data_IF_375904602114
#
_entry.id   IF_375904602114
#
_cell.length_a   1.000
_cell.length_b   1.000
_cell.length_c   1.000
_cell.angle_alpha   90.00
_cell.angle_beta   90.00
_cell.angle_gamma   90.00
#
_symmetry.space_group_name_H-M   'P 1'
#
loop_
_entity.id
_entity.type
_entity.pdbx_description
1 polymer ?
#
# COMPACT_ATOMS: atom_id res chain seq x y z
N UNK A 1 -10.36 14.90 -12.57
CA UNK A 1 -11.28 13.48 -12.21
C UNK A 1 -10.20 13.55 -10.66
N UNK A 2 -10.93 14.74 -9.73
CA UNK A 2 -9.94 14.02 -8.73
C UNK A 2 -10.26 12.75 -8.26
N UNK A 3 -9.60 11.89 -7.27
CA UNK A 3 -9.73 10.42 -7.21
C UNK A 3 -10.43 11.06 -5.93
N UNK A 4 -11.82 10.62 -5.60
CA UNK A 4 -12.91 10.66 -4.71
C UNK A 4 -12.33 9.56 -3.98
N UNK A 5 -11.90 10.15 -2.56
CA UNK A 5 -11.54 9.50 -1.51
C UNK A 5 -12.19 7.70 -0.62
N UNK A 6 -11.84 7.07 -1.37
CA UNK A 6 -12.34 5.86 -0.94
C UNK A 6 -11.82 5.10 0.27
N UNK A 7 -10.65 6.31 0.79
CA UNK A 7 -10.64 5.88 2.29
C UNK A 7 -11.54 5.90 3.21
N UNK A 8 -12.31 6.42 3.04
CA UNK A 8 -13.47 6.58 3.97
C UNK A 8 -14.42 4.91 3.77
N UNK A 9 -14.65 4.53 2.66
CA UNK A 9 -15.41 3.13 2.65
C UNK A 9 -14.39 2.10 3.08
N UNK A 10 -13.12 2.45 2.55
CA UNK A 10 -12.37 0.97 3.19
C UNK A 10 -12.17 0.97 4.88
N UNK A 11 -11.98 2.56 5.72
CA UNK A 11 -12.03 2.42 6.91
C UNK A 11 -13.28 1.70 7.77
N UNK A 12 -14.15 2.17 6.70
CA UNK A 12 -15.71 1.94 7.28
C UNK A 12 -15.92 0.07 7.28
N UNK A 13 -15.20 -0.34 5.98
CA UNK A 13 -15.35 -2.31 6.18
C UNK A 13 -14.25 -2.14 6.85
N UNK A 14 -13.38 -1.86 7.77
CA UNK A 14 -12.41 -2.02 8.57
C UNK A 14 -13.04 -2.10 9.83
N UNK A 15 -14.18 -1.22 10.17
CA UNK A 15 -14.53 -0.74 11.01
C UNK A 15 -16.08 -1.92 11.34
N UNK A 16 -16.30 -2.43 10.19
CA UNK A 16 -17.70 -3.46 10.23
C UNK A 16 -16.76 -4.81 10.43
N UNK A 17 -15.32 -5.28 9.92
CA UNK A 17 -14.90 -6.32 10.19
C UNK A 17 -14.64 -6.40 12.00
N UNK A 18 -14.01 -5.23 12.47
CA UNK A 18 -13.94 -5.72 13.85
C UNK A 18 -15.50 -5.45 14.38
N UNK A 19 -16.73 -4.76 14.31
CA UNK A 19 -17.90 -4.96 14.87
C UNK A 19 -18.08 -6.64 14.94
N UNK A 20 -17.95 -7.41 13.82
CA UNK A 20 -18.09 -8.87 13.58
C UNK A 20 -17.20 -9.20 13.99
N UNK A 21 -15.86 -9.22 14.85
CA UNK A 21 -15.02 -9.96 15.61
C UNK A 21 -15.30 -9.88 17.37
N UNK A 22 -16.09 -8.39 17.17
CA UNK A 22 -16.06 -8.09 18.93
C UNK A 22 -17.68 -8.63 18.41
N UNK A 23 -18.60 -9.19 17.83
CA UNK A 23 -20.18 -9.76 18.18
C UNK A 23 -19.58 -10.74 18.10
N UNK A 24 -18.72 -11.36 17.73
CA UNK A 24 -18.25 -13.08 18.18
C UNK A 24 -17.87 -13.61 19.58
N UNK A 25 -17.65 -12.37 20.68
CA UNK A 25 -17.29 -12.22 22.16
C UNK A 25 -18.64 -12.55 22.28
N UNK A 26 -20.02 -11.89 21.60
CA UNK A 26 -21.58 -12.36 22.80
C UNK A 26 -21.65 -13.66 22.78
N UNK A 27 -21.15 -14.67 21.86
CA UNK A 27 -21.38 -16.44 22.07
C UNK A 27 -20.70 -17.15 22.61
N UNK A 28 -21.41 -18.19 23.38
CA UNK A 28 -20.44 -18.80 23.95
C UNK A 28 -20.60 -19.84 23.33
N UNK A 29 -19.37 -20.52 23.54
CA UNK A 29 -18.81 -21.73 22.44
C UNK A 29 -19.57 -23.03 23.02
N UNK A 30 -19.62 -23.34 24.57
CA UNK A 30 -20.31 -24.45 25.20
C UNK A 30 -21.80 -24.47 25.25
N UNK A 31 -22.63 -23.62 24.89
CA UNK A 31 -24.06 -23.75 24.96
C UNK A 31 -24.58 -24.31 24.32
N UNK A 32 -24.64 -24.28 22.71
CA UNK A 32 -25.10 -25.24 21.60
C UNK A 32 -24.67 -25.15 20.38
N UNK A 33 -24.43 -25.63 19.73
CA UNK A 33 -23.76 -25.50 18.18
C UNK A 33 -24.61 -24.51 17.21
N UNK A 34 -25.43 -23.99 17.48
CA UNK A 34 -25.87 -22.61 16.94
C UNK A 34 -24.70 -21.73 17.14
N UNK A 35 -24.88 -21.26 18.70
CA UNK A 35 -24.18 -20.52 19.42
C UNK A 35 -22.02 -20.62 18.89
N UNK A 36 -21.54 -21.81 18.93
CA UNK A 36 -20.56 -22.27 18.55
C UNK A 36 -20.36 -21.60 17.25
N UNK A 37 -21.24 -22.22 16.47
CA UNK A 37 -21.24 -22.05 14.72
C UNK A 37 -21.09 -20.15 14.81
N UNK A 38 -21.54 -19.57 15.07
CA UNK A 38 -22.34 -17.99 15.09
C UNK A 38 -20.88 -17.69 15.43
N UNK A 39 -19.89 -17.94 16.70
CA UNK A 39 -18.89 -17.56 17.39
C UNK A 39 -17.70 -17.70 16.23
N UNK A 40 -17.65 -18.83 15.75
CA UNK A 40 -16.50 -19.10 14.55
C UNK A 40 -16.85 -18.50 13.63
N UNK A 41 -18.09 -19.01 13.03
CA UNK A 41 -18.42 -17.48 11.78
C UNK A 41 -17.70 -15.60 11.74
N UNK A 42 -18.53 -15.41 13.17
CA UNK A 42 -18.60 -13.88 13.08
C UNK A 42 -16.65 -13.68 13.60
N UNK A 43 -16.36 -14.48 14.23
CA UNK A 43 -14.34 -14.31 14.75
C UNK A 43 -13.72 -13.92 13.57
N UNK A 44 -14.10 -15.47 12.66
CA UNK A 44 -12.96 -15.79 10.95
C UNK A 44 -13.68 -14.39 10.11
N UNK A 45 -14.61 -14.33 10.14
CA UNK A 45 -15.14 -13.42 9.06
C UNK A 45 -14.42 -12.40 9.42
N UNK A 46 -14.88 -11.64 10.27
CA UNK A 46 -14.38 -10.31 10.75
C UNK A 46 -12.97 -10.27 10.95
N UNK A 47 -11.78 -11.21 11.20
CA UNK A 47 -10.48 -10.78 11.26
C UNK A 47 -9.74 -10.95 9.87
N UNK A 48 -11.00 -11.99 8.65
CA UNK A 48 -10.56 -11.72 7.55
C UNK A 48 -10.72 -10.40 6.68
N UNK A 49 -12.00 -9.80 7.06
CA UNK A 49 -12.36 -8.50 6.53
C UNK A 49 -11.19 -7.83 6.66
N UNK A 50 -10.63 -7.18 8.27
CA UNK A 50 -10.23 -6.43 8.19
C UNK A 50 -8.95 -7.06 7.95
N UNK A 51 -8.18 -8.11 7.41
CA UNK A 51 -6.89 -8.14 7.31
C UNK A 51 -6.70 -8.31 5.43
N UNK A 52 -8.00 -8.49 4.97
CA UNK A 52 -8.09 -8.43 3.55
C UNK A 52 -8.09 -6.80 3.22
N UNK A 53 -8.68 -6.02 4.10
CA UNK A 53 -8.67 -4.39 3.60
C UNK A 53 -7.00 -4.02 4.14
N UNK A 54 -6.59 -4.39 4.88
CA UNK A 54 -5.00 -4.24 5.33
C UNK A 54 -3.94 -4.54 4.03
N UNK A 55 -4.47 -5.37 3.51
CA UNK A 55 -3.59 -6.08 2.01
C UNK A 55 -3.87 -5.00 1.29
N UNK A 56 -5.15 -4.37 0.42
CA UNK A 56 -5.72 -3.48 0.01
C UNK A 56 -5.23 -2.73 -0.17
N UNK A 57 -5.12 -1.87 1.45
CA UNK A 57 -4.24 -0.41 1.42
C UNK A 57 -2.26 -0.45 1.42
N UNK A 58 -2.44 -2.22 2.03
CA UNK A 58 -0.85 -2.17 1.57
C UNK A 58 -0.34 -2.00 0.44
N UNK A 59 -1.04 -2.76 -0.44
CA UNK A 59 -0.44 -3.02 -1.89
C UNK A 59 -0.63 -1.87 -2.81
N UNK A 60 -2.04 -1.35 -2.23
CA UNK A 60 -2.31 0.08 -3.10
C UNK A 60 -0.90 1.28 -2.65
N UNK A 61 -0.22 1.00 -1.43
CA UNK A 61 0.70 1.73 -1.10
C UNK A 61 1.85 1.20 -1.71
N UNK A 62 2.21 0.07 -2.28
CA UNK A 62 3.85 -0.30 -2.59
C UNK A 62 3.12 -0.65 -4.17
N UNK A 63 2.12 -0.31 -4.67
CA UNK A 63 1.97 0.64 -6.12
C UNK A 63 2.30 2.01 -6.23
N UNK A 64 2.17 2.80 -5.67
CA UNK A 64 1.35 3.85 -6.30
C UNK A 64 2.31 4.97 -5.39
N UNK A 65 3.29 3.83 -3.96
CA UNK A 65 4.39 4.75 -3.52
C UNK A 65 5.74 5.41 -4.39
N UNK A 66 6.10 6.41 -4.19
CA UNK A 66 7.77 6.40 -5.06
C UNK A 66 8.46 6.23 -4.10
N UNK A 67 9.70 5.28 -4.35
CA UNK A 67 11.10 5.12 -3.20
C UNK A 67 11.75 6.22 -3.07
N UNK A 68 12.12 6.63 -1.97
CA UNK A 68 13.09 7.16 -2.14
C UNK A 68 14.41 7.33 -2.61
N UNK A 69 15.15 6.42 -3.23
CA UNK A 69 16.09 6.74 -4.12
C UNK A 69 15.26 6.64 -5.61
N UNK A 70 14.12 6.71 -6.04
CA UNK A 70 13.91 7.26 -7.41
C UNK A 70 13.66 8.82 -6.78
N UNK A 71 13.28 9.47 -5.41
CA UNK A 71 13.11 10.69 -6.00
C UNK A 71 14.32 11.54 -5.39
N UNK A 72 15.33 10.51 -4.80
CA UNK A 72 16.55 11.29 -5.05
C UNK A 72 17.36 11.26 -6.39
N UNK A 73 16.83 10.28 -7.23
CA UNK A 73 17.51 9.94 -9.08
C UNK A 73 16.59 11.77 -9.40
N UNK A 74 15.79 11.46 -9.12
CA UNK A 74 14.52 13.07 -9.82
C UNK A 74 15.37 14.53 -8.93
N UNK A 75 15.42 14.21 -7.64
CA UNK A 75 16.37 15.78 -7.25
C UNK A 75 17.72 15.84 -7.82
N UNK A 76 18.53 14.88 -8.10
CA UNK A 76 19.54 14.76 -8.60
C UNK A 76 20.06 15.63 -10.09
N UNK A 77 19.08 15.04 -10.81
CA UNK A 77 18.27 15.66 -12.34
C UNK A 77 18.50 16.83 -12.58
N UNK A 78 17.82 17.37 -11.38
CA UNK A 78 17.53 18.81 -11.28
C UNK A 78 18.39 20.03 -11.18
N UNK A 79 19.56 19.43 -10.19
CA UNK A 79 21.05 20.27 -10.04
C UNK A 79 21.90 19.92 -10.41
N UNK A 80 21.91 19.46 -11.73
CA UNK A 80 23.23 19.11 -12.60
C UNK A 80 23.11 19.78 -14.02
N UNK A 81 22.51 20.66 -13.98
CA UNK A 81 22.99 22.25 -15.01
C UNK A 81 23.93 22.89 -13.88
N UNK A 82 25.71 22.34 -13.79
CA UNK A 82 26.43 23.65 -14.07
C UNK A 82 26.78 24.38 -15.08
N UNK A 83 26.50 25.95 -14.61
CA UNK A 83 26.79 26.97 -15.26
C UNK A 83 28.41 26.72 -15.34
N UNK A 84 28.59 26.75 -16.57
CA UNK A 84 30.22 26.55 -17.17
C UNK A 84 30.31 28.38 -17.08
N UNK A 85 30.76 28.50 -16.20
CA UNK A 85 30.97 30.12 -16.39
C UNK A 85 32.64 30.08 -17.03
N UNK A 86 32.59 30.11 -17.69
CA UNK A 86 33.83 30.43 -18.34
C UNK A 86 33.92 32.15 -18.45
N UNK A 87 35.27 31.73 -17.39
CA UNK A 87 35.81 33.22 -16.87
C UNK A 87 36.97 33.86 -17.77
N UNK A 88 36.51 33.74 -18.55
CA UNK A 88 37.60 34.89 -19.55
C UNK A 88 37.34 36.13 -19.01
N UNK A 89 38.65 36.61 -18.05
CA UNK A 89 38.51 37.47 -17.10
C UNK A 89 39.60 38.84 -18.62
N UNK A 90 38.96 39.70 -18.42
CA UNK A 90 39.07 40.82 -18.74
C UNK A 90 39.17 42.21 -17.64
N UNK A 91 40.21 42.53 -17.67
CA UNK A 91 39.86 44.05 -16.52
C UNK A 91 39.37 45.17 -17.07
N UNK A 92 38.47 45.64 -15.85
CA UNK A 92 37.82 47.12 -16.24
C UNK A 92 37.16 47.38 -14.79
N UNK A 93 38.02 48.46 -14.01
CA UNK A 93 37.80 49.06 -13.36
C UNK A 93 36.59 49.72 -13.70
N UNK A 94 35.38 50.20 -13.11
CA UNK A 94 34.66 51.25 -12.67
C UNK A 94 33.95 51.09 -11.69
N UNK A 95 33.90 51.97 -10.89
CA UNK A 95 32.95 52.90 -9.88
C UNK A 95 32.04 52.88 -9.68
N UNK A 96 31.17 52.79 -9.00
CA UNK A 96 29.96 53.89 -8.31
C UNK A 96 28.74 54.07 -9.10
N UNK A 97 27.42 53.18 -8.76
CA UNK A 97 26.40 53.52 -8.29
C UNK A 97 25.26 52.65 -8.14
N UNK A 98 24.87 52.66 -6.57
CA UNK A 98 24.31 51.55 -6.13
C UNK A 98 22.46 51.20 -6.18
N UNK A 99 22.28 50.18 -6.34
CA UNK A 99 21.19 48.73 -6.18
C UNK A 99 19.93 49.11 -7.04
N UNK A 100 19.70 48.96 -8.15
CA UNK A 100 18.61 48.96 -9.10
C UNK A 100 19.10 48.33 -10.43
N UNK A 101 20.21 48.41 -10.53
CA UNK A 101 21.14 47.91 -11.83
C UNK A 101 20.80 46.39 -11.81
N UNK A 102 21.56 46.07 -11.11
CA UNK A 102 22.01 44.24 -10.55
C UNK A 102 20.64 43.04 -11.26
N UNK A 103 19.38 43.75 -10.97
CA UNK A 103 18.37 42.53 -11.48
C UNK A 103 18.21 42.57 -12.87
N UNK A 104 18.40 43.95 -13.79
CA UNK A 104 18.13 43.62 -14.55
C UNK A 104 19.18 42.95 -15.96
N UNK A 105 20.11 43.36 -15.57
CA UNK A 105 21.36 42.86 -16.16
C UNK A 105 21.08 41.30 -16.07
N UNK A 106 20.95 40.85 -14.72
CA UNK A 106 20.29 39.43 -15.03
C UNK A 106 19.43 38.82 -15.55
N UNK A 107 17.88 39.52 -15.54
CA UNK A 107 17.02 39.04 -16.57
C UNK A 107 17.92 39.39 -17.98
N UNK A 108 18.38 40.21 -18.51
CA UNK A 108 18.91 39.95 -19.75
C UNK A 108 19.81 39.12 -19.88
N UNK A 109 20.47 38.85 -19.32
CA UNK A 109 21.54 37.72 -19.47
C UNK A 109 20.46 36.10 -19.53
N UNK A 110 19.61 35.89 -18.93
CA UNK A 110 19.13 34.58 -18.86
C UNK A 110 17.99 34.76 -20.36
N UNK A 111 17.56 36.16 -20.95
CA UNK A 111 16.63 35.94 -22.11
C UNK A 111 17.94 35.32 -23.27
N UNK A 112 19.30 36.05 -22.85
CA UNK A 112 20.24 35.82 -23.99
C UNK A 112 20.50 34.44 -24.14
N UNK A 113 20.49 33.60 -23.03
CA UNK A 113 20.61 32.10 -22.87
C UNK A 113 19.53 31.37 -23.48
N UNK A 114 18.01 31.97 -23.28
CA UNK A 114 17.43 31.35 -23.78
C UNK A 114 16.82 31.25 -25.18
N UNK A 115 17.49 32.36 -26.03
CA UNK A 115 17.44 32.52 -27.52
C UNK A 115 18.64 31.56 -28.36
N UNK A 116 19.96 31.16 -27.32
CA UNK A 116 20.83 30.44 -27.74
C UNK A 116 20.66 29.48 -27.82
N UNK A 117 19.75 28.49 -26.76
CA UNK A 117 19.28 27.72 -26.95
C UNK A 117 18.29 26.92 -27.70
N UNK A 118 17.09 27.65 -28.20
CA UNK A 118 16.31 27.72 -29.48
C UNK A 118 17.07 27.79 -30.35
N UNK A 119 17.93 28.23 -30.97
CA UNK A 119 18.88 27.99 -32.15
C UNK A 119 19.61 26.60 -32.41
N UNK A 120 19.83 25.93 -31.22
CA UNK A 120 20.50 25.00 -31.30
C UNK A 120 19.98 23.83 -31.16
N UNK A 121 18.94 23.71 -31.60
CA UNK A 121 17.73 22.37 -31.49
C UNK A 121 17.81 21.85 -32.75
N UNK A 122 18.18 22.35 -34.15
CA UNK A 122 17.38 22.31 -35.13
C UNK A 122 18.79 21.37 -35.88
N UNK A 123 20.32 20.95 -35.33
CA UNK A 123 21.24 20.21 -36.12
C UNK A 123 21.54 19.01 -35.71
N UNK A 124 20.85 17.93 -34.78
CA UNK A 124 21.47 16.54 -33.83
C UNK A 124 20.44 15.92 -34.58
N UNK A 125 20.92 14.87 -35.90
CA UNK A 125 21.03 14.11 -36.49
C UNK A 125 20.41 12.95 -36.26
N UNK A 126 19.56 12.12 -36.64
CA UNK A 126 19.51 10.28 -37.00
C UNK A 126 20.71 9.56 -36.75
N UNK A 127 20.28 8.88 -35.86
CA UNK A 127 21.85 7.48 -35.32
C UNK A 127 20.97 6.65 -34.90
N UNK A 128 20.53 5.47 -35.60
CA UNK A 128 19.97 4.08 -35.31
C UNK A 128 21.25 3.60 -34.24
N UNK A 129 20.64 3.00 -33.05
CA UNK A 129 21.21 2.07 -32.75
C UNK A 129 19.97 1.26 -31.82
N UNK A 130 20.32 -0.30 -32.17
CA UNK A 130 19.40 -0.98 -31.62
C UNK A 130 19.89 -1.83 -30.32
N UNK A 131 18.99 -2.26 -29.40
CA UNK A 131 19.28 -3.23 -28.00
C UNK A 131 19.92 -2.74 -27.31
N UNK A 132 19.63 -2.68 -25.88
CA UNK A 132 18.75 -3.34 -24.90
C UNK A 132 18.54 -3.06 -23.68
N UNK A 133 17.22 -2.90 -23.25
CA UNK A 133 16.53 -3.18 -21.80
C UNK A 133 17.65 -2.05 -20.20
N UNK A 134 17.24 -0.93 -20.30
CA UNK A 134 17.04 -0.64 -18.97
C UNK A 134 15.75 0.53 -18.89
N UNK A 135 14.75 1.11 -18.37
CA UNK A 135 13.67 1.33 -17.71
C UNK A 135 13.97 2.96 -17.53
N UNK A 136 15.28 3.81 -17.78
CA UNK A 136 15.25 4.61 -17.22
C UNK A 136 15.64 5.79 -18.14
N UNK A 137 15.46 5.79 -19.69
CA UNK A 137 15.63 6.65 -20.19
C UNK A 137 14.61 7.43 -20.66
N UNK A 138 13.03 7.45 -20.07
CA UNK A 138 12.16 8.07 -20.59
C UNK A 138 12.08 9.42 -19.77
N UNK A 139 12.75 10.43 -19.29
CA UNK A 139 12.92 11.35 -18.94
C UNK A 139 14.01 12.92 -19.53
N UNK A 140 14.25 12.08 -21.04
CA UNK A 140 14.83 13.13 -21.50
C UNK A 140 14.32 13.48 -22.94
N UNK A 141 13.53 14.73 -22.71
CA UNK A 141 13.44 15.60 -23.78
C UNK A 141 12.11 15.77 -24.69
N UNK A 142 11.16 16.05 -24.55
CA UNK A 142 10.64 17.35 -24.93
C UNK A 142 8.78 17.32 -25.40
N UNK A 143 8.36 16.15 -25.34
CA UNK A 143 7.07 14.81 -25.55
C UNK A 143 6.44 14.45 -24.06
N UNK A 144 7.09 15.04 -23.25
CA UNK A 144 6.97 14.52 -21.69
C UNK A 144 5.83 14.23 -21.52
N UNK A 145 4.62 14.81 -22.01
CA UNK A 145 3.10 14.73 -20.36
C UNK A 145 2.34 13.69 -20.66
N UNK A 146 2.20 13.26 -22.03
CA UNK A 146 2.09 11.68 -21.84
C UNK A 146 2.01 10.75 -21.84
N UNK A 147 3.66 10.44 -21.44
CA UNK A 147 4.22 9.29 -20.99
C UNK A 147 3.52 8.83 -19.46
N UNK A 148 3.95 9.79 -18.71
CA UNK A 148 4.13 9.96 -17.40
C UNK A 148 1.81 9.71 -16.88
N UNK A 149 0.83 10.03 -17.84
CA UNK A 149 -0.09 10.06 -17.36
C UNK A 149 -0.73 8.41 -18.14
N UNK A 150 0.45 7.71 -19.26
CA UNK A 150 0.22 6.50 -19.59
C UNK A 150 0.99 5.37 -18.34
N UNK A 151 1.59 5.78 -17.58
CA UNK A 151 2.31 5.04 -16.51
C UNK A 151 1.12 4.96 -15.29
N UNK A 152 0.42 5.76 -15.16
CA UNK A 152 -0.02 5.94 -13.78
C UNK A 152 -1.58 5.36 -14.02
N UNK A 153 -1.93 5.66 -15.21
CA UNK A 153 -3.32 4.56 -15.11
C UNK A 153 -3.37 3.50 -15.65
N UNK A 154 -1.98 2.78 -16.31
CA UNK A 154 -1.57 1.60 -15.96
C UNK A 154 -1.58 0.80 -14.58
N UNK A 155 -0.80 1.67 -13.50
CA UNK A 155 -0.93 1.11 -12.26
C UNK A 155 -1.78 1.26 -11.58
N UNK A 156 -2.70 2.10 -11.59
CA UNK A 156 -4.26 2.53 -11.11
C UNK A 156 -4.88 1.40 -11.38
N UNK A 157 -4.74 0.66 -12.71
CA UNK A 157 -5.43 -0.06 -13.31
C UNK A 157 -5.02 -1.28 -12.79
N UNK A 158 -4.16 -1.63 -12.34
CA UNK A 158 -3.38 -3.27 -12.16
C UNK A 158 -3.78 -3.00 -10.83
N UNK A 159 -3.73 -1.49 -9.86
CA UNK A 159 -4.34 -1.95 -8.41
C UNK A 159 -5.47 -2.10 -8.04
N UNK A 160 -6.32 -1.63 -9.20
CA UNK A 160 -8.16 -2.44 -9.25
C UNK A 160 -8.22 -3.91 -9.79
N UNK A 161 -7.43 -3.90 -10.46
CA UNK A 161 -7.97 -5.63 -10.77
C UNK A 161 -7.12 -6.83 -9.72
N UNK A 162 -5.72 -6.18 -8.85
CA UNK A 162 -5.50 -6.61 -7.62
C UNK A 162 -6.45 -6.57 -6.63
N UNK A 163 -7.22 -5.20 -6.38
CA UNK A 163 -8.88 -5.04 -5.24
C UNK A 163 -9.80 -6.17 -5.49
N UNK A 164 -10.03 -6.62 -6.54
CA UNK A 164 -10.76 -7.46 -7.32
C UNK A 164 -10.74 -9.37 -7.26
N UNK A 165 -9.25 -9.08 -7.36
CA UNK A 165 -8.93 -10.50 -6.75
C UNK A 165 -8.81 -10.76 -5.49
N UNK A 166 -8.60 -9.82 -4.60
CA UNK A 166 -8.29 -9.80 -2.94
C UNK A 166 -9.63 -10.14 -2.71
N UNK A 167 -10.93 -9.49 -3.27
CA UNK A 167 -12.19 -9.47 -2.68
C UNK A 167 -13.19 -10.89 -3.10
N UNK A 168 -12.56 -11.41 -4.69
CA UNK A 168 -12.77 -12.95 -4.87
C UNK A 168 -12.62 -13.56 -3.84
N UNK A 169 -11.38 -13.47 -3.46
CA UNK A 169 -10.46 -14.85 -2.73
C UNK A 169 -11.25 -14.31 -1.35
N UNK A 170 -11.78 -13.16 -0.61
CA UNK A 170 -12.36 -13.25 0.18
C UNK A 170 -13.62 -14.37 0.33
N UNK A 171 -14.67 -13.74 -0.40
CA UNK A 171 -15.51 -14.61 -0.82
C UNK A 171 -15.52 -16.05 -0.93
N UNK A 172 -14.41 -16.56 -1.26
CA UNK A 172 -13.99 -18.00 -1.59
C UNK A 172 -13.87 -18.57 0.00
N UNK A 173 -13.19 -17.79 0.72
CA UNK A 173 -12.89 -18.38 2.18
C UNK A 173 -14.39 -17.99 3.40
N UNK A 174 -15.12 -17.47 2.67
CA UNK A 174 -16.73 -17.03 3.32
C UNK A 174 -17.20 -18.52 2.92
N UNK A 175 -17.27 -18.79 1.66
CA UNK A 175 -18.03 -19.78 1.24
C UNK A 175 -16.98 -21.22 1.99
N UNK A 176 -16.12 -21.50 2.43
CA UNK A 176 -15.00 -22.23 2.95
C UNK A 176 -15.52 -22.55 4.43
N UNK A 177 -15.45 -21.67 4.98
CA UNK A 177 -16.27 -21.60 6.66
C UNK A 177 -17.59 -21.61 6.27
N UNK A 178 -18.47 -21.20 5.79
CA UNK A 178 -20.11 -21.69 5.71
C UNK A 178 -20.31 -23.32 5.62
N UNK A 179 -19.37 -23.96 4.40
CA UNK A 179 -19.82 -25.42 3.79
C UNK A 179 -19.13 -26.05 5.26
N UNK A 180 -17.70 -25.88 5.91
CA UNK A 180 -17.46 -25.83 6.87
C UNK A 180 -18.34 -26.54 8.03
N UNK A 181 -19.05 -25.31 8.39
CA UNK A 181 -20.40 -25.16 9.41
C UNK A 181 -21.41 -25.83 9.39
N UNK A 182 -21.43 -26.24 7.47
CA UNK A 182 -22.75 -26.90 7.27
C UNK A 182 -22.23 -28.59 7.35
N UNK A 183 -20.67 -29.16 6.67
CA UNK A 183 -20.12 -30.03 7.00
C UNK A 183 -20.31 -30.92 8.73
N UNK A 184 -20.09 -29.93 9.28
CA UNK A 184 -19.87 -30.23 10.85
C UNK A 184 -20.93 -30.28 11.67
N UNK A 185 -22.02 -29.75 11.36
CA UNK A 185 -23.28 -29.76 11.67
C UNK A 185 -23.68 -31.45 12.15
N UNK A 186 -23.14 -33.00 11.05
CA UNK A 186 -23.37 -33.61 11.44
C UNK A 186 -23.08 -34.59 12.36
N UNK A 187 -22.08 -34.03 12.56
CA UNK A 187 -21.03 -34.79 13.77
C UNK A 187 -21.55 -34.98 15.02
N UNK A 188 -21.29 -36.17 15.74
CA UNK A 188 -22.04 -36.89 16.68
C UNK A 188 -21.86 -35.76 17.86
N UNK A 189 -23.01 -35.16 18.62
CA UNK A 189 -22.69 -34.04 19.65
C UNK A 189 -22.00 -35.33 20.64
N UNK A 190 -21.21 -34.52 21.18
CA UNK A 190 -20.43 -35.11 22.37
C UNK A 190 -20.25 -33.90 23.22
N UNK A 191 -20.85 -35.21 24.42
CA UNK A 191 -21.24 -34.21 25.75
C UNK A 191 -19.93 -34.67 26.65
N UNK A 192 -18.90 -33.26 27.01
CA UNK A 192 -17.97 -34.21 27.83
C UNK A 192 -18.23 -33.44 29.27
N UNK A 193 -18.06 -34.70 30.51
CA UNK A 193 -17.93 -34.25 31.43
C UNK A 193 -16.68 -33.42 31.88
N UNK A 194 -17.04 -32.23 32.51
CA UNK A 194 -16.15 -31.30 33.32
C UNK A 194 -15.58 -32.03 34.77
N UNK A 195 -14.48 -31.30 34.86
CA UNK A 195 -13.79 -31.78 36.41
C UNK A 195 -14.57 -31.75 37.73
N UNK A 196 -15.87 -30.55 37.34
CA UNK A 196 -16.95 -29.97 38.41
C UNK A 196 -17.62 -31.11 38.47
N UNK A 197 -18.24 -32.06 37.22
CA UNK A 197 -19.03 -33.33 37.67
C UNK A 197 -20.08 -32.44 36.09
N UNK A 198 -20.05 -31.38 35.90
CA UNK A 198 -20.86 -30.34 35.09
C UNK A 198 -20.87 -31.13 33.38
N UNK A 199 -21.92 -31.59 33.13
CA UNK A 199 -21.88 -31.64 31.37
C UNK A 199 -21.60 -30.29 30.54
N UNK A 200 -20.95 -30.17 29.71
CA UNK A 200 -20.37 -29.22 28.87
C UNK A 200 -20.75 -29.92 27.28
N UNK A 201 -20.91 -28.97 26.26
CA UNK A 201 -20.97 -29.22 24.62
C UNK A 201 -19.90 -29.16 24.59
N UNK A 202 -19.05 -30.14 23.65
CA UNK A 202 -17.71 -30.01 23.21
C UNK A 202 -18.03 -29.60 21.74
N UNK A 203 -17.47 -28.21 21.10
CA UNK A 203 -18.00 -27.38 19.66
C UNK A 203 -16.88 -28.89 18.90
N UNK A 204 -17.51 -29.25 17.56
CA UNK A 204 -17.10 -30.28 16.78
C UNK A 204 -15.66 -29.08 16.15
N UNK A 205 -16.43 -27.95 15.72
CA UNK A 205 -15.54 -26.81 14.96
C UNK A 205 -14.12 -26.20 15.98
N UNK A 206 -13.85 -26.51 17.11
CA UNK A 206 -12.87 -26.13 17.61
C UNK A 206 -11.60 -26.74 17.34
N UNK A 207 -11.39 -27.83 16.70
CA UNK A 207 -10.56 -28.38 15.67
C UNK A 207 -9.53 -27.14 14.36
N UNK A 208 -10.97 -27.00 13.63
CA UNK A 208 -10.83 -26.54 12.63
C UNK A 208 -10.36 -24.73 12.95
N UNK A 209 -10.73 -24.12 13.83
CA UNK A 209 -11.07 -22.65 14.44
C UNK A 209 -9.49 -22.47 14.82
N UNK A 210 -8.63 -23.83 15.62
CA UNK A 210 -7.42 -23.87 15.74
C UNK A 210 -6.74 -23.70 14.27
N UNK A 211 -7.13 -24.53 13.35
CA UNK A 211 -6.66 -24.71 11.69
C UNK A 211 -6.82 -23.30 11.58
N UNK A 212 -7.41 -22.63 11.73
CA UNK A 212 -7.38 -20.92 11.01
C UNK A 212 -6.98 -20.13 11.62
N UNK A 213 -7.04 -19.93 12.75
CA UNK A 213 -6.24 -19.00 13.53
C UNK A 213 -4.75 -19.17 13.35
N UNK A 214 -4.14 -20.19 12.87
CA UNK A 214 -2.56 -20.38 12.33
C UNK A 214 -2.87 -19.47 11.01
N UNK A 215 -3.35 -20.03 10.33
CA UNK A 215 -3.52 -19.53 8.72
C UNK A 215 -3.79 -17.67 8.75
N UNK A 216 -4.87 -17.34 9.76
CA UNK A 216 -5.01 -15.83 9.97
C UNK A 216 -3.65 -15.34 10.73
N UNK A 217 -2.75 -16.22 11.53
CA UNK A 217 -1.42 -15.61 12.07
C UNK A 217 -0.89 -15.76 10.78
N UNK A 218 -0.68 -16.36 9.75
CA UNK A 218 0.36 -16.40 8.44
C UNK A 218 -0.02 -15.02 7.77
N UNK A 219 -1.52 -14.88 7.37
CA UNK A 219 -1.55 -14.02 6.78
C UNK A 219 -1.21 -12.23 7.90
N UNK A 220 -1.53 -12.33 8.78
CA UNK A 220 -1.03 -10.99 9.48
C UNK A 220 0.33 -11.05 9.44
N UNK A 221 1.34 -11.90 9.01
CA UNK A 221 2.53 -11.62 8.72
C UNK A 221 3.25 -11.35 7.62
N UNK A 222 2.01 -11.66 6.59
CA UNK A 222 1.92 -11.61 5.18
C UNK A 222 1.85 -9.57 5.00
N UNK A 223 0.64 -9.26 6.02
CA UNK A 223 0.42 -7.49 5.74
C UNK A 223 1.58 -7.28 6.39
N UNK A 224 2.35 -7.59 7.61
CA UNK A 224 2.96 -6.77 8.09
C UNK A 224 4.46 -6.67 7.83
N UNK A 225 4.91 -7.87 6.94
CA UNK A 225 6.34 -7.86 5.72
C UNK A 225 5.85 -6.43 4.72
N UNK A 226 4.61 -6.75 4.11
CA UNK A 226 4.45 -5.41 3.36
C UNK A 226 4.39 -4.05 3.60
N UNK A 227 3.82 -3.99 4.95
CA UNK A 227 3.54 -2.56 5.54
C UNK A 227 5.17 -1.96 5.80
N UNK A 228 6.40 -2.74 6.61
CA UNK A 228 7.55 -2.32 7.07
C UNK A 228 7.85 -2.33 5.59
N UNK A 229 8.23 -2.90 4.30
CA UNK A 229 8.26 -2.68 3.03
C UNK A 229 7.70 -1.51 2.60
N UNK A 230 7.01 -0.79 3.07
CA UNK A 230 5.80 0.33 2.67
C UNK A 230 6.70 1.81 3.41
N UNK A 231 7.56 1.54 4.25
CA UNK A 231 8.16 2.20 5.27
C UNK A 231 9.14 3.34 4.55
N UNK A 232 9.88 2.53 3.21
CA UNK A 232 11.07 2.96 2.55
C UNK A 232 10.37 3.89 1.53
N UNK A 233 8.95 4.28 1.63
CA UNK A 233 8.43 4.95 0.27
C UNK A 233 8.05 6.15 0.74
N UNK A 234 8.24 7.28 -0.01
CA UNK A 234 7.94 8.69 0.12
C UNK A 234 6.45 8.95 -0.32
N UNK A 235 5.35 9.92 0.12
CA UNK A 235 4.02 9.98 -0.17
C UNK A 235 3.04 8.96 -0.17
N UNK A 236 3.02 8.42 0.83
CA UNK A 236 2.23 7.01 1.72
C UNK A 236 1.26 7.98 2.46
N UNK A 237 -0.34 6.96 2.39
CA UNK A 237 -0.68 7.45 3.26
C UNK A 237 -0.85 6.97 4.33
N UNK A 238 -0.95 8.01 5.64
CA UNK A 238 -0.74 7.86 6.99
C UNK A 238 -1.11 6.98 7.49
N UNK A 239 -1.99 6.24 7.15
CA UNK A 239 -2.95 5.09 7.53
C UNK A 239 -1.97 4.15 7.38
N UNK A 240 -1.19 3.54 7.10
CA UNK A 240 -0.49 2.28 6.49
C UNK A 240 0.92 2.60 7.74
N UNK A 241 1.44 3.48 8.34
CA UNK A 241 1.65 3.32 9.57
C UNK A 241 0.88 2.96 10.49
N UNK A 242 -0.19 3.07 10.69
CA UNK A 242 -0.92 2.62 11.69
C UNK A 242 -1.23 1.41 11.44
N UNK A 243 -1.39 1.19 10.36
CA UNK A 243 -1.79 -0.65 10.00
C UNK A 243 -0.77 -1.67 10.16
N UNK A 244 0.98 -0.64 10.15
CA UNK A 244 1.92 -1.93 10.73
C UNK A 244 1.98 -1.91 12.07
N UNK A 245 1.81 -0.53 12.99
CA UNK A 245 1.18 -0.79 14.09
C UNK A 245 0.85 -1.82 14.99
N UNK A 246 -0.51 -1.48 14.18
CA UNK A 246 -1.67 -2.74 14.45
C UNK A 246 -1.40 -4.18 14.34
N UNK A 247 -0.84 -4.45 13.17
CA UNK A 247 0.08 -5.86 13.31
C UNK A 247 0.82 -5.93 14.10
N UNK A 248 1.67 -5.05 14.46
CA UNK A 248 2.44 -5.76 15.67
C UNK A 248 1.70 -6.13 16.81
N UNK A 249 1.07 -4.83 17.19
CA UNK A 249 0.07 -5.34 18.52
C UNK A 249 -0.30 -6.43 18.24
N UNK A 250 -1.00 -6.78 17.27
CA UNK A 250 -1.98 -8.00 16.97
C UNK A 250 -0.61 -9.14 17.11
N UNK A 251 0.14 -9.03 16.77
CA UNK A 251 1.12 -9.78 16.40
C UNK A 251 1.64 -10.65 18.60
N UNK A 252 2.05 -9.82 19.00
CA UNK A 252 1.97 -9.77 20.25
C UNK A 252 0.83 -9.95 21.26
N UNK A 253 -0.34 -9.71 21.21
CA UNK A 253 -1.18 -9.90 21.77
C UNK A 253 -2.09 -11.09 21.53
N UNK A 254 -2.31 -11.71 20.05
CA UNK A 254 -3.20 -12.70 19.32
C UNK A 254 -2.69 -14.02 19.96
N UNK A 255 -1.77 -14.58 19.89
CA UNK A 255 -0.94 -15.87 20.16
C UNK A 255 -1.69 -15.58 21.56
N UNK A 256 -1.59 -14.97 22.55
CA UNK A 256 -1.69 -15.34 24.30
C UNK A 256 -3.32 -14.75 24.03
N UNK A 257 -4.20 -14.68 23.06
CA UNK A 257 -5.96 -14.44 23.48
C UNK A 257 -6.31 -15.79 23.57
N UNK A 258 -5.86 -16.96 22.64
CA UNK A 258 -6.37 -18.12 22.39
C UNK A 258 -5.75 -19.22 23.10
N UNK A 259 -5.02 -19.42 24.23
CA UNK A 259 -4.02 -20.28 25.21
C UNK A 259 -4.84 -19.98 26.68
#
# INVERSE_FOLDING_TARGET
MIIDDTGIIKSLLTLIGLCLFFSSLNFNEFSNYPSCALKFLFKHSGILLVCTIFLIYTSTGCELGLSYKELETLSSNINTKPIIMDSDTDHSKEENSEDDSMNLALIKNIEKEINKLNSSNDKINKGESKKRSSMVLLYSHGSSNNIDMSMISKSISYIHILNVELILLYIIFLAIIIISIITNRNDKIIDIQDYEGKWRYECPLAKLNSSIDLVEFIYIIVVLTRAIKIWNYVYIFKCTRFIAYSSIIWIIMGPFANV
#
